data_IF_148001793375
#
_entry.id   IF_148001793375
#
_cell.length_a   1.000
_cell.length_b   1.000
_cell.length_c   1.000
_cell.angle_alpha   90.00
_cell.angle_beta   90.00
_cell.angle_gamma   90.00
#
_symmetry.space_group_name_H-M   'P 1'
#
loop_
_entity.id
_entity.type
_entity.pdbx_description
1 polymer ?
#
# COMPACT_ATOMS: atom_id res chain seq x y z
N UNK A 1 23.75 39.32 -15.54
CA UNK A 1 22.71 38.84 -13.85
C UNK A 1 21.92 37.51 -14.35
N UNK A 2 22.42 36.65 -13.57
CA UNK A 2 22.06 35.40 -13.73
C UNK A 2 21.35 35.05 -12.63
N UNK A 3 19.88 35.05 -12.85
CA UNK A 3 18.64 34.78 -11.90
C UNK A 3 18.98 33.32 -10.93
N UNK A 4 18.78 33.63 -10.01
CA UNK A 4 19.00 32.77 -8.60
C UNK A 4 17.59 32.81 -8.31
N UNK A 5 16.62 32.23 -9.23
CA UNK A 5 15.23 32.28 -8.86
C UNK A 5 14.43 30.42 -8.55
N UNK A 6 15.53 29.92 -9.39
CA UNK A 6 15.42 28.42 -9.42
C UNK A 6 15.04 27.33 -7.95
N UNK A 7 15.50 27.80 -6.88
CA UNK A 7 16.03 27.09 -5.88
C UNK A 7 15.09 26.35 -4.69
N UNK A 8 13.78 27.01 -4.86
CA UNK A 8 12.60 27.58 -3.66
C UNK A 8 11.39 26.70 -4.16
N UNK A 9 11.50 25.68 -5.19
CA UNK A 9 10.56 25.16 -5.54
C UNK A 9 10.10 23.71 -5.41
N UNK A 10 11.20 22.92 -4.81
CA UNK A 10 12.13 21.52 -4.62
C UNK A 10 11.50 21.56 -3.24
N UNK A 11 11.74 22.19 -2.38
CA UNK A 11 11.14 21.92 -0.90
C UNK A 11 9.56 22.12 -0.53
N UNK A 12 8.67 22.59 -1.25
CA UNK A 12 7.48 22.76 -1.26
C UNK A 12 6.68 21.48 -1.31
N UNK A 13 7.14 21.06 -2.58
CA UNK A 13 6.79 19.77 -3.19
C UNK A 13 7.18 18.60 -2.27
N UNK A 14 8.38 18.66 -2.00
CA UNK A 14 8.44 17.38 -0.95
C UNK A 14 7.58 17.42 0.20
N UNK A 15 6.98 18.70 0.77
CA UNK A 15 6.24 19.31 2.30
C UNK A 15 5.17 18.88 1.63
N UNK A 16 4.51 19.14 0.39
CA UNK A 16 2.81 18.42 -0.01
C UNK A 16 2.88 17.15 -0.66
N UNK A 17 4.33 16.18 -0.42
CA UNK A 17 4.18 14.78 -0.68
C UNK A 17 3.91 14.08 0.67
N UNK A 18 4.91 14.69 1.95
CA UNK A 18 4.93 14.31 3.01
C UNK A 18 2.85 14.67 4.07
N UNK A 19 2.53 15.59 2.95
CA UNK A 19 0.83 15.72 3.90
C UNK A 19 0.11 14.46 3.38
N UNK A 20 0.58 14.08 2.56
CA UNK A 20 -0.65 12.83 2.43
C UNK A 20 0.72 11.52 2.60
N UNK A 21 1.51 11.48 2.85
CA UNK A 21 2.07 10.20 3.27
C UNK A 21 1.58 9.65 4.40
N UNK A 22 0.80 10.41 5.13
CA UNK A 22 -0.22 10.46 6.61
C UNK A 22 -0.71 9.37 6.61
N UNK A 23 -0.79 9.05 4.80
CA UNK A 23 -2.17 8.17 4.82
C UNK A 23 -1.78 6.74 4.06
N UNK A 24 -0.75 7.16 3.74
CA UNK A 24 0.41 5.60 3.27
C UNK A 24 -0.45 4.18 4.54
N UNK A 25 -0.17 4.72 5.25
CA UNK A 25 -0.61 3.02 6.63
C UNK A 25 -2.18 2.79 6.19
N UNK A 26 -3.05 3.90 5.95
CA UNK A 26 -4.62 3.69 5.60
C UNK A 26 -4.92 2.96 4.59
N UNK A 27 -3.52 3.48 2.97
CA UNK A 27 -3.24 2.67 1.94
C UNK A 27 -3.00 1.31 1.82
N UNK A 28 -2.17 1.17 3.19
CA UNK A 28 -1.43 -0.65 3.36
C UNK A 28 -2.42 -1.16 3.83
N UNK A 29 -3.44 -0.54 4.42
CA UNK A 29 -4.76 -1.34 5.40
C UNK A 29 -5.62 -1.82 3.99
N UNK A 30 -6.01 -0.84 2.96
CA UNK A 30 -6.65 -1.22 1.79
C UNK A 30 -6.03 -2.56 1.20
N UNK A 31 -4.78 -1.93 0.81
CA UNK A 31 -4.09 -3.26 -0.41
C UNK A 31 -3.79 -4.39 0.57
N UNK A 32 -4.05 -4.30 2.27
CA UNK A 32 -3.57 -5.80 2.55
C UNK A 32 -5.36 -6.38 2.75
N UNK A 33 -6.33 -5.47 3.13
CA UNK A 33 -7.68 -6.44 3.07
C UNK A 33 -8.41 -6.65 1.81
N UNK A 34 -8.37 -6.26 0.69
CA UNK A 34 -8.63 -6.26 -0.31
C UNK A 34 -7.71 -7.37 -1.11
N UNK A 35 -6.69 -7.19 -0.96
CA UNK A 35 -6.12 -8.46 -1.54
C UNK A 35 -6.17 -9.74 -1.06
N UNK A 36 -6.26 -9.87 0.44
CA UNK A 36 -7.11 -10.70 1.05
C UNK A 36 -8.80 -11.25 0.59
N UNK A 37 -9.19 -9.88 0.76
CA UNK A 37 -10.42 -10.64 -0.13
C UNK A 37 -10.71 -11.41 -1.85
N UNK A 38 -9.61 -10.83 -2.79
CA UNK A 38 -9.90 -11.08 -3.94
C UNK A 38 -9.44 -12.76 -4.19
N UNK A 39 -8.28 -13.03 -2.60
CA UNK A 39 -7.71 -14.20 -2.84
C UNK A 39 -9.05 -15.36 -2.17
N UNK A 40 -9.35 -14.52 -1.09
CA UNK A 40 -10.64 -15.86 -0.39
C UNK A 40 -11.92 -15.76 -0.73
N UNK A 41 -12.41 -14.39 -1.27
CA UNK A 41 -13.72 -14.06 -1.42
C UNK A 41 -13.92 -14.10 -3.20
N UNK A 42 -13.16 -14.07 -3.85
CA UNK A 42 -13.28 -13.64 -5.67
C UNK A 42 -12.42 -14.40 -5.70
N UNK A 43 -11.62 -15.42 -5.26
CA UNK A 43 -11.05 -16.56 -5.62
C UNK A 43 -9.63 -16.50 -6.69
N UNK A 44 -9.44 -15.18 -6.70
CA UNK A 44 -7.65 -14.89 -7.59
C UNK A 44 -6.62 -15.12 -7.25
N UNK A 45 -5.52 -15.77 -8.16
CA UNK A 45 -4.10 -16.30 -7.40
C UNK A 45 -3.83 -14.80 -7.14
N UNK A 46 -2.77 -15.07 -6.23
CA UNK A 46 -2.15 -14.48 -5.33
C UNK A 46 -1.51 -13.13 -5.66
N UNK A 47 -0.91 -13.56 -7.31
CA UNK A 47 -0.11 -12.51 -7.76
C UNK A 47 -1.04 -11.82 -8.39
N UNK A 48 -1.92 -12.35 -8.89
CA UNK A 48 -3.31 -11.73 -10.21
C UNK A 48 -3.92 -10.68 -8.98
N UNK A 49 -4.63 -11.07 -7.19
CA UNK A 49 -5.12 -10.20 -6.92
C UNK A 49 -3.81 -9.36 -6.43
N UNK A 50 -2.68 -9.70 -5.95
CA UNK A 50 -1.46 -7.81 -5.80
C UNK A 50 -1.87 -6.99 -6.47
N UNK A 51 -1.28 -7.32 -7.93
CA UNK A 51 -1.89 -6.65 -9.11
C UNK A 51 -2.51 -6.10 -9.41
N UNK A 52 -3.91 -6.12 -9.08
CA UNK A 52 -5.17 -6.03 -8.98
C UNK A 52 -5.63 -4.68 -8.11
N UNK A 53 -4.74 -4.83 -7.01
CA UNK A 53 -5.40 -4.03 -6.27
C UNK A 53 -4.63 -2.54 -5.48
N UNK A 54 -2.94 -3.35 -5.63
CA UNK A 54 -2.60 -1.92 -5.98
C UNK A 54 -2.45 -1.03 -6.75
N UNK A 55 -3.21 -1.44 -8.30
CA UNK A 55 -3.54 0.13 -9.09
C UNK A 55 -4.04 1.14 -8.09
N UNK A 56 -4.66 0.77 -7.16
CA UNK A 56 -5.39 1.76 -6.19
C UNK A 56 -4.86 3.06 -5.85
N UNK A 57 -3.73 2.91 -5.93
CA UNK A 57 -2.20 4.42 -5.58
C UNK A 57 -1.71 4.25 -7.02
N UNK A 58 -1.84 4.27 -8.16
CA UNK A 58 -1.01 4.04 -9.29
C UNK A 58 0.96 4.71 -9.01
N UNK A 59 1.37 5.88 -8.69
CA UNK A 59 2.26 6.18 -8.33
C UNK A 59 3.35 5.89 -7.20
N UNK A 60 2.61 4.65 -6.62
CA UNK A 60 3.43 4.11 -5.57
C UNK A 60 2.98 2.69 -5.51
N UNK A 61 2.11 2.61 -6.65
CA UNK A 61 1.66 0.63 -6.44
C UNK A 61 2.94 -0.01 -6.58
N UNK A 62 4.13 -0.10 -7.26
CA UNK A 62 5.42 -0.53 -7.63
C UNK A 62 6.23 -0.28 -5.78
N UNK A 63 5.65 0.47 -5.24
CA UNK A 63 6.44 -0.08 -3.81
C UNK A 63 5.95 -0.66 -2.73
N UNK A 64 4.62 -1.21 -2.55
CA UNK A 64 3.74 -2.08 -1.96
C UNK A 64 4.81 -3.66 -2.23
N UNK A 65 4.87 -4.05 -1.55
CA UNK A 65 5.55 -5.40 -1.13
C UNK A 65 4.30 -6.39 -0.27
N UNK A 66 3.58 -7.30 -1.44
CA UNK A 66 2.40 -8.29 -0.51
C UNK A 66 3.13 -9.45 -0.79
N UNK A 67 2.97 -10.48 0.80
CA UNK A 67 2.99 -11.52 0.81
C UNK A 67 2.09 -12.62 1.63
N UNK A 68 1.38 -13.61 1.03
CA UNK A 68 0.97 -14.54 1.78
C UNK A 68 1.38 -15.46 2.63
N UNK A 69 0.84 -15.37 4.43
CA UNK A 69 1.71 -15.85 5.14
C UNK A 69 0.75 -17.25 5.12
N UNK A 70 1.71 -18.41 6.11
CA UNK A 70 0.90 -19.97 6.15
C UNK A 70 0.04 -20.20 6.76
N UNK A 71 -0.51 -19.15 7.61
CA UNK A 71 -1.79 -19.16 8.10
C UNK A 71 -3.00 -18.67 7.45
N UNK A 72 -2.58 -18.02 6.45
CA UNK A 72 -3.82 -16.91 4.89
C UNK A 72 -3.55 -15.78 5.30
N UNK A 73 -3.24 -15.15 6.32
CA UNK A 73 -3.21 -13.82 6.08
C UNK A 73 -2.36 -13.12 5.03
N UNK A 74 -2.43 -12.20 4.33
CA UNK A 74 -1.97 -11.00 3.83
C UNK A 74 -1.16 -10.21 4.56
N UNK A 75 0.11 -10.14 4.40
CA UNK A 75 1.01 -9.00 4.92
C UNK A 75 1.28 -8.18 3.56
N UNK A 76 1.46 -6.59 3.59
CA UNK A 76 1.50 -5.86 2.89
C UNK A 76 2.35 -5.08 3.38
N UNK A 77 3.67 -4.50 3.03
CA UNK A 77 4.86 -4.08 3.49
C UNK A 77 4.92 -2.52 2.32
N UNK A 78 5.75 -1.51 2.74
CA UNK A 78 5.51 -0.42 1.89
C UNK A 78 7.10 -0.16 1.64
N UNK A 79 8.02 -0.43 1.05
CA UNK A 79 9.48 -0.99 0.78
C UNK A 79 10.14 1.05 0.46
N UNK A 80 9.06 1.95 0.17
CA UNK A 80 9.66 3.29 -0.06
C UNK A 80 9.79 3.82 0.54
N UNK A 81 8.91 3.51 1.62
CA UNK A 81 8.59 4.21 3.12
C UNK A 81 8.70 3.83 4.39
N UNK A 82 9.79 3.24 5.10
CA UNK A 82 10.56 2.58 6.02
C UNK A 82 9.70 2.66 6.88
N UNK A 83 9.57 3.77 7.31
CA UNK A 83 8.41 4.19 8.50
C UNK A 83 6.98 3.77 8.39
N UNK A 84 6.72 3.16 7.57
CA UNK A 84 5.05 2.89 7.44
C UNK A 84 5.30 1.18 7.63
N UNK A 85 4.38 0.83 8.98
CA UNK A 85 4.52 -0.36 9.53
C UNK A 85 3.80 -1.39 8.42
N UNK A 86 3.95 -2.91 8.41
CA UNK A 86 3.56 -3.90 7.75
C UNK A 86 1.85 -3.82 7.58
N UNK A 87 0.66 -3.60 7.18
CA UNK A 87 -0.06 -3.61 7.62
C UNK A 87 -0.90 -5.69 7.42
N UNK A 88 -1.57 -5.54 7.88
CA UNK A 88 -2.01 -7.52 7.93
C UNK A 88 -3.37 -7.34 7.58
N UNK A 89 -4.29 -8.28 6.79
CA UNK A 89 -5.02 -8.62 6.77
C UNK A 89 -5.37 -9.99 6.89
N UNK A 90 -6.27 -10.94 7.78
CA UNK A 90 -6.73 -12.17 7.77
C UNK A 90 -8.21 -12.36 7.40
N UNK A 91 -8.72 -13.47 6.76
CA UNK A 91 -10.16 -14.46 6.40
C UNK A 91 -10.38 -14.76 7.47
N UNK A 92 -11.73 -14.26 7.95
CA UNK A 92 -12.40 -14.75 9.23
C UNK A 92 -12.95 -15.99 9.01
N UNK A 93 -13.75 -16.63 9.96
CA UNK A 93 -14.70 -17.99 9.84
C UNK A 93 -15.74 -17.91 8.97
N UNK A 94 -16.00 -16.73 8.38
CA UNK A 94 -17.27 -15.86 7.69
C UNK A 94 -16.58 -16.06 6.40
N UNK A 95 -15.66 -16.11 6.06
CA UNK A 95 -14.74 -15.58 4.80
C UNK A 95 -14.63 -14.31 4.48
N UNK A 96 -14.73 -13.48 5.73
CA UNK A 96 -14.72 -11.79 5.68
C UNK A 96 -13.25 -11.26 6.08
N UNK A 97 -12.86 -10.43 4.87
CA UNK A 97 -11.09 -10.25 5.42
C UNK A 97 -10.80 -9.28 6.34
N UNK A 98 -10.36 -9.27 7.16
CA UNK A 98 -10.21 -8.26 8.35
C UNK A 98 -8.50 -7.93 8.79
N UNK A 99 -8.48 -6.39 9.00
CA UNK A 99 -7.42 -5.73 9.04
C UNK A 99 -6.90 -6.47 10.41
N UNK A 100 -5.92 -6.94 10.97
CA UNK A 100 -5.12 -7.07 12.27
C UNK A 100 -4.78 -6.23 12.85
#
# INVERSE_FOLDING_TARGET
>A
MTSKWGAWLLPLSLLAGCDNAKDLPLLGRYVAKNVCAAIWQEGYLPQAASDYVSNVAPLIQNSWQVKLQDNGAVAVDNFWFPWVSTQRAAPDPAGDCRNL
#
